data_IF_602828862224
#
_entry.id   IF_602828862224
#
_cell.length_a   1.000
_cell.length_b   1.000
_cell.length_c   1.000
_cell.angle_alpha   90.00
_cell.angle_beta   90.00
_cell.angle_gamma   90.00
#
_symmetry.space_group_name_H-M   'P 1'
#
loop_
_entity.id
_entity.type
_entity.pdbx_description
1 polymer ?
#
# COMPACT_ATOMS: atom_id res chain seq x y z
N UNK A 1 -16.84 -9.87 -14.72
CA UNK A 1 -15.87 -9.12 -14.27
C UNK A 1 -14.42 -9.54 -14.53
N UNK A 2 -13.62 -8.49 -14.59
CA UNK A 2 -12.54 -8.47 -15.44
C UNK A 2 -11.32 -9.29 -14.31
N UNK A 3 -10.31 -9.80 -14.78
CA UNK A 3 -9.20 -10.83 -13.73
C UNK A 3 -8.85 -9.62 -12.79
N UNK A 4 -8.53 -8.52 -12.97
CA UNK A 4 -8.04 -7.53 -12.16
C UNK A 4 -8.86 -7.50 -10.89
N UNK A 5 -10.05 -7.23 -11.09
CA UNK A 5 -11.04 -6.94 -9.88
C UNK A 5 -10.74 -8.02 -8.88
N UNK A 6 -10.85 -9.33 -9.33
CA UNK A 6 -10.45 -10.68 -8.38
C UNK A 6 -9.50 -10.49 -7.58
N UNK A 7 -8.40 -10.18 -8.52
CA UNK A 7 -7.12 -9.45 -7.99
C UNK A 7 -7.11 -8.34 -6.66
N UNK A 8 -7.81 -7.47 -7.06
CA UNK A 8 -8.59 -6.31 -5.97
C UNK A 8 -8.64 -6.62 -4.31
N UNK A 9 -10.16 -7.66 -4.75
CA UNK A 9 -10.52 -8.16 -3.94
C UNK A 9 -9.53 -9.30 -2.93
N UNK A 10 -8.95 -10.29 -3.46
CA UNK A 10 -7.79 -10.91 -2.70
C UNK A 10 -6.71 -9.86 -1.80
N UNK A 11 -6.50 -8.93 -2.81
CA UNK A 11 -5.47 -7.84 -2.28
C UNK A 11 -6.18 -7.33 -1.01
N UNK A 12 -7.19 -6.60 -0.92
CA UNK A 12 -8.14 -6.20 0.21
C UNK A 12 -8.30 -7.39 1.19
N UNK A 13 -8.51 -8.75 1.02
CA UNK A 13 -8.61 -9.16 2.38
C UNK A 13 -7.29 -9.46 2.98
N UNK A 14 -5.88 -9.19 2.39
CA UNK A 14 -5.06 -9.58 2.61
C UNK A 14 -4.31 -8.35 3.43
N UNK A 15 -4.81 -6.95 3.03
CA UNK A 15 -4.59 -5.52 3.72
C UNK A 15 -5.53 -5.75 4.50
N UNK A 16 -6.60 -6.29 5.20
CA UNK A 16 -7.68 -6.37 6.24
C UNK A 16 -6.81 -7.35 7.44
N UNK A 17 -6.25 -8.51 7.04
CA UNK A 17 -5.66 -9.46 7.65
C UNK A 17 -4.52 -9.16 8.15
N UNK A 18 -3.66 -8.26 7.53
CA UNK A 18 -2.08 -7.66 7.99
C UNK A 18 -2.06 -6.76 8.72
N UNK A 19 -2.74 -6.33 8.82
CA UNK A 19 -2.52 -4.66 10.10
C UNK A 19 -2.70 -5.72 11.64
N UNK A 20 -3.46 -6.84 11.61
CA UNK A 20 -4.01 -7.24 12.88
C UNK A 20 -2.80 -7.79 13.47
N UNK A 21 -1.91 -8.61 12.30
CA UNK A 21 -0.34 -8.78 12.95
C UNK A 21 0.97 -7.99 13.24
N UNK A 22 0.41 -7.19 12.17
CA UNK A 22 1.51 -5.84 12.53
C UNK A 22 1.67 -4.93 14.02
N UNK A 23 -0.09 -4.79 14.15
CA UNK A 23 -0.45 -4.20 15.35
C UNK A 23 0.29 -4.76 16.77
N UNK A 24 0.25 -6.63 16.36
CA UNK A 24 0.77 -7.02 17.47
C UNK A 24 1.96 -7.18 17.96
N UNK A 25 2.73 -7.61 16.37
CA UNK A 25 3.91 -7.20 16.41
C UNK A 25 5.21 -5.44 17.10
N UNK A 26 3.89 -4.67 16.44
CA UNK A 26 4.84 -3.05 17.07
C UNK A 26 4.15 -2.86 18.64
N UNK A 27 3.74 -4.25 19.85
CA UNK A 27 3.64 -4.06 21.02
C UNK A 27 4.97 -3.83 21.41
N UNK A 28 6.14 -4.62 20.70
CA UNK A 28 7.29 -4.71 21.66
C UNK A 28 8.44 -4.12 20.69
N UNK A 29 8.20 -4.37 19.38
CA UNK A 29 9.35 -3.98 18.31
C UNK A 29 8.73 -2.28 18.04
N UNK A 30 10.21 -1.72 18.31
CA UNK A 30 10.38 -0.22 16.83
C UNK A 30 9.75 -0.50 15.81
N UNK A 31 8.89 0.05 15.58
CA UNK A 31 8.45 0.41 14.15
C UNK A 31 9.32 0.68 12.92
N UNK A 32 10.38 1.19 12.96
CA UNK A 32 11.40 0.95 12.06
C UNK A 32 12.70 -0.45 11.84
N UNK A 33 12.43 -1.03 12.76
CA UNK A 33 12.81 -2.70 13.28
C UNK A 33 12.35 -3.23 12.50
N UNK A 34 11.08 -3.07 12.79
CA UNK A 34 9.57 -3.78 12.46
C UNK A 34 9.37 -4.02 10.79
N UNK A 35 9.64 -2.43 10.05
CA UNK A 35 9.85 -2.52 8.76
C UNK A 35 10.69 -3.12 8.02
N UNK A 36 12.05 -3.14 8.68
CA UNK A 36 13.47 -3.83 8.43
C UNK A 36 12.93 -5.16 8.10
N UNK A 37 13.14 -5.48 9.34
CA UNK A 37 12.76 -7.13 9.42
C UNK A 37 11.32 -8.05 8.46
N UNK A 38 9.89 -7.10 8.39
CA UNK A 38 9.16 -7.83 7.29
C UNK A 38 9.86 -7.48 6.04
N UNK A 39 10.58 -6.39 5.24
CA UNK A 39 10.84 -6.17 4.29
C UNK A 39 11.88 -7.30 3.83
N UNK A 40 12.84 -7.91 4.66
CA UNK A 40 13.97 -8.29 4.54
C UNK A 40 13.37 -10.05 4.09
N UNK A 41 12.04 -10.27 5.30
CA UNK A 41 11.57 -11.88 4.87
C UNK A 41 10.59 -11.48 3.64
N UNK A 42 10.33 -10.30 3.43
CA UNK A 42 9.15 -10.30 1.88
C UNK A 42 9.99 -10.66 0.95
N UNK A 43 11.21 -9.50 0.94
CA UNK A 43 12.16 -9.70 -0.37
C UNK A 43 12.35 -11.24 -0.71
N UNK A 44 13.28 -11.81 0.86
CA UNK A 44 13.83 -13.51 0.50
C UNK A 44 12.87 -14.07 -0.20
N UNK A 45 11.40 -14.47 0.35
CA UNK A 45 10.36 -15.22 -0.23
C UNK A 45 9.82 -14.95 -1.39
N UNK A 46 9.94 -13.45 -2.45
CA UNK A 46 9.93 -12.98 -3.17
C UNK A 46 11.07 -13.86 -4.21
N UNK A 47 12.34 -13.49 -3.61
CA UNK A 47 13.10 -14.34 -4.51
C UNK A 47 13.22 -15.27 -4.56
N UNK A 48 12.75 -16.14 -3.79
CA UNK A 48 12.51 -17.81 -3.85
C UNK A 48 10.92 -18.05 -5.11
N UNK A 49 9.88 -17.14 -4.96
CA UNK A 49 9.06 -17.41 -5.72
C UNK A 49 9.20 -16.85 -6.92
N UNK A 50 9.99 -15.73 -7.29
CA UNK A 50 10.54 -15.81 -8.74
C UNK A 50 11.53 -16.91 -9.13
N UNK A 51 12.52 -17.14 -8.55
CA UNK A 51 13.49 -18.70 -8.78
C UNK A 51 12.43 -19.99 -9.32
N UNK A 52 11.60 -20.07 -8.18
CA UNK A 52 10.41 -21.28 -8.22
C UNK A 52 10.11 -21.24 -9.71
N UNK A 53 8.95 -20.38 -10.13
CA UNK A 53 8.40 -19.61 -11.72
C UNK A 53 9.33 -19.91 -12.58
N UNK A 54 10.69 -19.86 -12.11
CA UNK A 54 11.67 -19.46 -13.62
C UNK A 54 11.30 -17.97 -14.20
N UNK A 55 10.99 -17.06 -13.84
CA UNK A 55 10.47 -15.32 -14.34
C UNK A 55 11.92 -15.24 -14.76
N UNK A 56 11.98 -14.45 -16.03
CA UNK A 56 13.45 -14.24 -16.31
C UNK A 56 13.88 -12.74 -15.40
N UNK A 57 14.28 -12.79 -15.49
CA UNK A 57 15.64 -11.27 -14.38
C UNK A 57 15.93 -10.42 -15.77
N UNK A 58 14.71 -9.52 -16.09
CA UNK A 58 15.01 -8.79 -17.06
C UNK A 58 15.62 -7.22 -16.52
N UNK A 59 16.06 -7.11 -15.18
CA UNK A 59 16.67 -5.65 -14.92
C UNK A 59 17.85 -4.86 -15.60
N UNK A 60 18.37 -5.30 -16.38
CA UNK A 60 19.32 -4.85 -17.59
C UNK A 60 18.41 -4.52 -18.88
N UNK A 61 17.08 -4.34 -18.83
CA UNK A 61 16.60 -4.05 -20.20
C UNK A 61 15.50 -3.18 -19.38
N UNK A 62 15.83 -2.04 -18.28
CA UNK A 62 15.22 -1.51 -17.28
C UNK A 62 15.87 -0.20 -17.93
N UNK A 63 14.90 0.68 -18.68
CA UNK A 63 15.18 2.10 -18.65
C UNK A 63 15.70 2.93 -17.51
N UNK A 64 16.04 3.87 -17.40
CA UNK A 64 17.11 4.81 -16.19
C UNK A 64 15.42 5.62 -15.53
N UNK A 65 14.47 5.62 -16.54
CA UNK A 65 13.41 6.21 -16.24
C UNK A 65 12.59 5.25 -15.45
N UNK A 66 12.36 3.60 -16.20
CA UNK A 66 11.79 2.62 -15.06
C UNK A 66 12.59 2.90 -13.23
N UNK A 67 14.16 2.75 -13.18
CA UNK A 67 14.17 2.67 -12.32
C UNK A 67 14.77 3.85 -11.42
N UNK A 68 14.11 5.18 -11.99
CA UNK A 68 13.94 5.66 -11.14
C UNK A 68 12.49 5.82 -10.15
N UNK A 69 11.19 5.66 -11.40
CA UNK A 69 9.89 5.28 -10.69
C UNK A 69 9.90 4.47 -9.68
N UNK A 70 10.50 3.23 -9.94
CA UNK A 70 10.59 2.20 -9.20
C UNK A 70 11.51 2.61 -7.42
N UNK A 71 12.41 3.30 -7.46
CA UNK A 71 12.97 3.59 -6.17
C UNK A 71 12.66 4.17 -5.91
N UNK A 72 12.09 5.68 -6.36
CA UNK A 72 11.21 6.55 -5.74
C UNK A 72 9.89 6.04 -5.02
N UNK A 73 9.04 5.34 -6.16
CA UNK A 73 7.90 4.56 -5.57
C UNK A 73 7.85 3.77 -4.05
N UNK A 74 9.30 2.96 -3.89
CA UNK A 74 9.86 2.79 -2.60
C UNK A 74 10.10 3.17 -1.92
N UNK A 75 11.40 4.25 -2.06
CA UNK A 75 10.89 5.77 -1.27
C UNK A 75 9.97 5.50 -0.41
N UNK A 76 9.21 6.42 -1.42
CA UNK A 76 7.76 6.63 -0.65
C UNK A 76 6.91 6.04 -0.50
N UNK A 77 6.99 4.58 -0.72
CA UNK A 77 6.08 3.49 -0.05
C UNK A 77 6.49 3.04 1.26
N UNK A 78 7.60 2.47 0.87
CA UNK A 78 8.47 1.96 2.21
C UNK A 78 8.70 2.70 3.22
N UNK A 79 9.62 3.63 2.87
CA UNK A 79 10.17 3.98 3.71
C UNK A 79 9.31 5.42 4.50
N UNK A 80 8.96 6.01 3.31
CA UNK A 80 8.05 7.15 3.99
C UNK A 80 6.71 6.59 4.69
N UNK A 81 5.74 5.99 3.90
CA UNK A 81 4.42 5.94 4.45
C UNK A 81 4.58 4.70 5.16
N UNK A 82 5.21 3.94 4.99
CA UNK A 82 5.40 2.78 6.18
C UNK A 82 5.81 3.29 7.85
N UNK A 83 6.75 3.96 7.67
CA UNK A 83 7.16 4.44 8.72
C UNK A 83 5.90 5.67 9.36
N UNK A 84 5.49 6.27 8.81
CA UNK A 84 4.14 7.05 9.30
C UNK A 84 2.68 6.29 9.52
N UNK A 85 2.98 5.35 8.83
CA UNK A 85 1.66 4.56 9.42
C UNK A 85 2.08 3.31 10.66
N UNK A 86 3.24 2.51 10.27
CA UNK A 86 3.48 1.74 11.81
C UNK A 86 3.47 2.72 12.98
N UNK A 87 4.08 3.85 12.93
CA UNK A 87 4.38 5.18 13.84
C UNK A 87 2.80 5.13 14.32
N UNK A 88 1.59 5.51 13.66
CA UNK A 88 0.61 5.53 14.05
C UNK A 88 -0.56 4.34 14.24
N UNK A 89 0.06 3.33 13.67
CA UNK A 89 -0.71 2.05 14.36
C UNK A 89 -0.12 1.53 15.98
N UNK A 90 1.36 1.76 15.85
CA UNK A 90 1.99 1.25 16.89
C UNK A 90 1.14 2.01 18.33
N UNK A 91 0.78 3.58 18.52
CA UNK A 91 0.44 4.61 18.69
C UNK A 91 -1.30 4.42 19.18
N UNK A 92 -1.69 4.27 17.86
CA UNK A 92 -3.41 4.71 17.81
C UNK A 92 -4.16 3.35 17.98
N UNK A 93 -5.32 3.23 17.90
CA UNK A 93 -6.09 1.96 17.74
C UNK A 93 -6.28 2.11 16.37
N UNK A 94 -6.26 0.36 16.24
CA UNK A 94 -6.29 0.25 14.70
C UNK A 94 -7.58 0.94 14.03
N UNK A 95 -8.75 0.10 14.87
CA UNK A 95 -10.50 0.63 14.03
C UNK A 95 -10.53 2.01 13.70
N UNK A 96 -9.35 2.88 14.01
CA UNK A 96 -9.58 4.32 13.76
C UNK A 96 -8.21 4.37 12.62
N UNK A 97 -7.17 4.07 12.65
CA UNK A 97 -6.07 4.58 12.06
C UNK A 97 -6.46 3.77 10.65
N UNK A 98 -6.99 2.61 10.33
CA UNK A 98 -6.84 1.90 9.59
C UNK A 98 -7.52 2.66 8.35
N UNK A 99 -9.02 2.71 8.28
CA UNK A 99 -10.01 3.32 7.90
C UNK A 99 -9.29 5.06 7.30
N UNK A 100 -9.01 5.62 8.29
CA UNK A 100 -7.65 6.90 8.05
C UNK A 100 -6.76 7.23 6.77
N UNK A 101 -5.76 5.57 7.05
CA UNK A 101 -4.72 5.25 6.09
C UNK A 101 -5.62 5.05 4.87
N UNK A 102 -6.93 4.27 4.67
CA UNK A 102 -7.63 3.82 3.54
C UNK A 102 -7.78 4.64 2.77
N UNK A 103 -8.01 6.11 3.18
CA UNK A 103 -8.33 7.47 2.64
C UNK A 103 -7.73 7.70 1.79
N UNK A 104 -6.44 6.89 1.35
CA UNK A 104 -5.27 7.19 -0.01
C UNK A 104 -6.17 7.19 -1.10
N UNK A 105 -7.24 6.28 -1.41
CA UNK A 105 -7.75 6.42 -3.05
C UNK A 105 -8.16 8.22 -3.24
N UNK A 106 -8.47 8.42 -2.20
CA UNK A 106 -8.49 10.21 -2.50
C UNK A 106 -7.15 10.85 -3.08
N UNK A 107 -6.08 10.92 -2.72
CA UNK A 107 -4.95 11.35 -3.15
C UNK A 107 -4.15 10.79 -4.39
N UNK A 108 -4.71 9.22 -4.78
CA UNK A 108 -4.54 8.73 -5.53
C UNK A 108 -5.79 8.93 -7.08
N UNK A 109 -6.83 9.28 -6.58
CA UNK A 109 -7.71 10.16 -7.74
C UNK A 109 -7.30 11.26 -8.04
N UNK A 110 -7.04 12.24 -7.27
CA UNK A 110 -6.71 13.48 -8.00
C UNK A 110 -5.01 13.47 -8.41
N UNK A 111 -4.04 12.80 -8.01
CA UNK A 111 -2.65 12.51 -8.62
C UNK A 111 -3.19 11.97 -10.41
N UNK A 112 -4.11 10.84 -10.16
CA UNK A 112 -4.10 10.41 -11.60
C UNK A 112 -5.04 11.31 -12.43
N UNK A 113 -5.92 12.64 -11.70
CA UNK A 113 -6.35 13.42 -12.86
C UNK A 113 -5.76 14.79 -13.14
N UNK A 114 -4.32 15.22 -12.17
CA UNK A 114 -3.73 16.02 -12.31
C UNK A 114 -2.90 15.37 -13.38
N UNK A 115 -2.01 14.28 -13.09
CA UNK A 115 -0.53 13.99 -13.84
C UNK A 115 -1.03 12.74 -15.13
N UNK A 116 -2.10 11.92 -14.75
CA UNK A 116 -2.38 11.00 -15.97
C UNK A 116 -3.09 11.51 -16.55
N UNK A 117 -3.86 12.74 -16.44
CA UNK A 117 -4.74 13.29 -17.39
C UNK A 117 -6.53 12.73 -17.34
N UNK A 118 -7.00 11.90 -16.05
CA UNK A 118 -7.86 10.72 -15.77
C UNK A 118 -9.06 12.24 -15.23
N UNK A 119 -9.88 11.88 -16.13
CA UNK A 119 -11.51 12.61 -16.23
C UNK A 119 -11.97 12.14 -14.44
N UNK A 120 -12.56 13.18 -13.44
CA UNK A 120 -12.91 13.08 -13.00
C UNK A 120 -14.06 13.15 -13.06
N UNK A 121 -14.95 11.97 -12.96
CA UNK A 121 -16.72 11.94 -13.27
C UNK A 121 -17.12 12.46 -12.52
N UNK A 122 -18.51 12.73 -12.22
CA UNK A 122 -19.18 13.15 -11.28
C UNK A 122 -19.32 12.03 -10.33
N UNK A 123 -19.58 10.94 -10.77
CA UNK A 123 -19.67 9.00 -9.84
C UNK A 123 -18.62 8.92 -9.50
N UNK A 124 -16.99 8.79 -9.74
CA UNK A 124 -15.64 9.33 -9.04
C UNK A 124 -16.24 10.03 -7.88
N UNK A 125 -16.42 11.13 -7.97
CA UNK A 125 -15.97 12.42 -6.88
C UNK A 125 -17.31 11.80 -5.65
N UNK A 126 -18.36 11.13 -6.30
CA UNK A 126 -19.80 11.10 -5.27
C UNK A 126 -19.02 10.18 -4.41
N UNK A 127 -18.58 9.22 -5.07
CA UNK A 127 -18.05 7.71 -4.72
C UNK A 127 -16.64 7.89 -3.66
N UNK A 128 -15.93 9.14 -3.79
CA UNK A 128 -15.23 9.28 -2.97
C UNK A 128 -15.66 10.29 -2.28
N UNK A 129 -16.40 10.86 -2.21
CA UNK A 129 -17.55 11.59 -0.79
C UNK A 129 -17.77 10.68 0.01
N UNK A 130 -18.31 9.40 -0.17
CA UNK A 130 -18.96 8.47 0.38
C UNK A 130 -18.25 7.63 1.48
N UNK A 131 -16.96 7.77 0.84
CA UNK A 131 -15.81 6.78 0.99
C UNK A 131 -14.82 7.49 2.43
N UNK A 132 -15.10 8.73 2.29
CA UNK A 132 -14.53 9.94 3.38
C UNK A 132 -15.68 10.17 4.56
N UNK A 133 -16.52 10.34 4.24
CA UNK A 133 -17.80 9.99 5.01
C UNK A 133 -18.29 9.29 5.56
N UNK A 134 -17.87 7.39 5.02
CA UNK A 134 -17.53 6.50 5.89
C UNK A 134 -16.90 6.07 6.35
N UNK A 135 -15.35 6.62 6.32
CA UNK A 135 -14.36 6.99 7.39
C UNK A 135 -14.24 7.81 8.11
N UNK A 136 -15.01 8.87 8.10
CA UNK A 136 -15.62 9.57 9.32
C UNK A 136 -16.57 9.48 10.36
N UNK A 137 -17.67 8.19 10.19
CA UNK A 137 -18.39 7.13 10.76
C UNK A 137 -17.58 6.08 11.39
N UNK A 138 -15.86 5.52 11.26
CA UNK A 138 -15.54 4.67 11.58
C UNK A 138 -14.26 5.28 12.58
N UNK A 139 -14.10 6.10 11.96
CA UNK A 139 -13.05 6.90 13.04
C UNK A 139 -13.57 7.50 14.44
#
# INVERSE_FOLDING_TARGET
MSKSIGYALLACLCFGVAPVFEKMGLRQANPVWAIIVRSTLTSLFLLSFVAVQKAPVDLKTWSSHTWVTVLLGGVISVLLAQSFYFKALQGGNMSQIIPIVGAYPLVSALLAALLLGESLTFAKLSGVIMIVFGIILLA
#
